data_IF_898261854766
#
_entry.id   IF_898261854766
#
_cell.length_a   1.000
_cell.length_b   1.000
_cell.length_c   1.000
_cell.angle_alpha   90.00
_cell.angle_beta   90.00
_cell.angle_gamma   90.00
#
_symmetry.space_group_name_H-M   'P 1'
#
loop_
_entity.id
_entity.type
_entity.pdbx_description
1 polymer ?
#
# COMPACT_ATOMS: atom_id res chain seq x y z
N UNK A 1 13.06 -4.59 -2.16
CA UNK A 1 12.76 -3.15 -1.69
C UNK A 1 12.06 -2.87 -0.22
N UNK A 2 10.89 -3.68 0.05
CA UNK A 2 10.45 -3.15 1.30
C UNK A 2 11.41 -3.72 2.97
N UNK A 3 12.08 -4.68 1.91
CA UNK A 3 13.06 -5.19 3.59
C UNK A 3 14.70 -4.01 3.89
N UNK A 4 14.93 -3.58 2.09
CA UNK A 4 15.57 -2.21 2.45
C UNK A 4 15.26 -1.48 3.18
N UNK A 5 14.45 -0.47 2.94
CA UNK A 5 13.43 0.46 4.13
C UNK A 5 13.18 0.14 5.18
N UNK A 6 13.07 -1.49 5.19
CA UNK A 6 12.58 -1.62 6.89
C UNK A 6 13.95 -1.35 7.49
N UNK A 7 15.31 -1.56 6.98
CA UNK A 7 16.34 -1.31 7.65
C UNK A 7 17.36 -0.60 7.28
N UNK A 8 16.51 0.78 6.81
CA UNK A 8 16.93 2.31 6.78
C UNK A 8 18.21 1.69 5.47
N UNK A 9 18.18 1.35 4.64
CA UNK A 9 19.21 1.27 4.06
C UNK A 9 18.75 1.60 2.75
N UNK A 10 18.57 3.11 3.04
CA UNK A 10 17.98 3.88 1.74
C UNK A 10 18.24 4.44 0.60
N UNK A 11 20.19 4.27 0.35
CA UNK A 11 20.58 4.67 -1.01
C UNK A 11 20.75 3.01 -1.45
N UNK A 12 20.69 2.37 -0.74
CA UNK A 12 20.69 1.07 -1.53
C UNK A 12 19.44 0.76 -2.30
N UNK A 13 17.80 1.32 -1.60
CA UNK A 13 16.80 1.19 -2.14
C UNK A 13 16.85 2.00 -3.01
N UNK A 14 17.63 3.09 -3.18
CA UNK A 14 17.42 4.09 -4.25
C UNK A 14 17.99 3.66 -5.89
N UNK A 15 19.77 3.36 -5.19
CA UNK A 15 20.08 2.29 -6.28
C UNK A 15 19.39 1.09 -7.47
N UNK A 16 18.94 0.62 -6.28
CA UNK A 16 17.79 -0.26 -6.58
C UNK A 16 16.83 -0.26 -7.48
N UNK A 17 16.27 1.07 -7.66
CA UNK A 17 15.16 1.35 -7.81
C UNK A 17 15.51 2.25 -9.54
N UNK A 18 16.56 2.96 -9.30
CA UNK A 18 17.35 3.21 -10.48
C UNK A 18 17.54 2.53 -11.61
N UNK A 19 18.25 1.38 -11.16
CA UNK A 19 18.63 -0.02 -12.03
C UNK A 19 17.12 -0.26 -12.69
N UNK A 20 16.20 -0.57 -12.07
CA UNK A 20 14.97 -0.94 -12.32
C UNK A 20 14.45 0.18 -13.32
N UNK A 21 13.97 1.35 -13.15
CA UNK A 21 14.23 2.08 -14.00
C UNK A 21 14.20 1.98 -15.54
N UNK A 22 15.22 1.79 -15.86
CA UNK A 22 15.68 1.45 -17.05
C UNK A 22 15.16 0.58 -17.90
N UNK A 23 14.73 -0.38 -16.87
CA UNK A 23 13.34 -1.83 -17.42
C UNK A 23 12.68 -1.87 -17.74
N UNK A 24 11.73 -0.78 -17.27
CA UNK A 24 10.06 -0.91 -16.81
C UNK A 24 9.70 0.64 -17.52
N UNK A 25 8.06 0.31 -18.10
CA UNK A 25 7.58 1.50 -18.88
C UNK A 25 6.95 2.06 -17.71
N UNK A 26 7.18 3.47 -18.27
CA UNK A 26 6.34 4.63 -17.61
C UNK A 26 5.00 4.65 -17.38
N UNK A 27 4.42 3.63 -18.64
CA UNK A 27 2.98 3.33 -18.54
C UNK A 27 1.97 2.42 -18.26
N UNK A 28 1.17 1.92 -17.88
CA UNK A 28 0.33 0.35 -17.71
C UNK A 28 0.84 -0.29 -18.81
N UNK A 29 1.76 -1.58 -19.26
CA UNK A 29 1.59 -2.16 -20.71
C UNK A 29 0.40 -2.54 -21.28
N UNK A 30 0.53 -2.65 -22.19
CA UNK A 30 -0.72 -3.05 -22.97
C UNK A 30 -0.20 -4.40 -23.98
N UNK A 31 -0.80 -5.40 -24.39
CA UNK A 31 -1.76 -5.66 -23.47
C UNK A 31 -1.61 -5.95 -21.75
N UNK A 32 -2.86 -5.98 -21.18
CA UNK A 32 -2.49 -6.26 -19.68
C UNK A 32 -2.52 -7.65 -19.69
N UNK A 33 -1.12 -8.13 -19.72
CA UNK A 33 -0.89 -9.93 -19.11
C UNK A 33 0.29 -9.77 -18.19
N UNK A 34 0.97 -10.75 -18.10
CA UNK A 34 1.86 -11.00 -16.93
C UNK A 34 2.55 -9.87 -16.58
N UNK A 35 2.92 -9.27 -17.27
CA UNK A 35 4.08 -8.36 -17.20
C UNK A 35 3.23 -7.11 -16.32
N UNK A 36 1.75 -6.96 -16.12
CA UNK A 36 1.39 -6.08 -15.49
C UNK A 36 1.65 -5.74 -13.62
N UNK A 37 1.58 -7.76 -13.19
CA UNK A 37 2.18 -7.80 -12.44
C UNK A 37 3.44 -7.16 -11.59
N UNK A 38 4.48 -7.52 -12.77
CA UNK A 38 5.71 -6.86 -12.75
C UNK A 38 5.71 -5.38 -12.64
N UNK A 39 5.14 -4.82 -13.81
CA UNK A 39 4.83 -3.05 -13.62
C UNK A 39 3.95 -2.53 -12.38
N UNK A 40 2.69 -3.85 -11.80
CA UNK A 40 2.60 -2.93 -10.68
C UNK A 40 3.48 -2.72 -9.25
N UNK A 41 4.42 -4.14 -9.05
CA UNK A 41 5.08 -4.09 -8.34
C UNK A 41 6.28 -2.93 -8.12
N UNK A 42 6.66 -2.94 -9.64
CA UNK A 42 7.62 -1.64 -9.78
C UNK A 42 6.71 -0.08 -9.66
N UNK A 43 5.61 -0.05 -9.60
CA UNK A 43 5.05 1.28 -9.52
C UNK A 43 5.09 0.96 -7.48
N UNK A 44 4.52 0.25 -6.78
CA UNK A 44 4.62 0.09 -5.47
C UNK A 44 5.87 0.58 -5.06
N UNK A 45 6.76 -0.39 -5.35
CA UNK A 45 8.75 0.58 -5.11
C UNK A 45 8.76 2.05 -5.02
N UNK A 46 7.99 2.01 -6.07
CA UNK A 46 8.51 4.00 -6.55
C UNK A 46 7.72 4.65 -5.80
N UNK A 47 6.42 4.37 -5.29
CA UNK A 47 5.79 4.62 -4.06
C UNK A 47 6.06 4.16 -2.81
N UNK A 48 6.66 3.52 -2.49
CA UNK A 48 7.46 3.47 -1.02
C UNK A 48 9.10 3.74 -1.04
N UNK A 49 9.53 4.36 -1.89
CA UNK A 49 10.47 5.67 -1.77
C UNK A 49 10.02 6.40 -1.54
N UNK A 50 8.81 7.10 -2.51
CA UNK A 50 8.39 8.26 -2.58
C UNK A 50 8.09 8.54 -1.34
N UNK A 51 6.94 8.26 -0.43
CA UNK A 51 7.10 7.80 1.06
C UNK A 51 8.26 7.90 2.00
N UNK A 52 9.23 6.86 1.76
CA UNK A 52 10.49 7.08 2.90
C UNK A 52 11.30 7.93 2.41
N UNK A 53 11.03 8.74 1.44
CA UNK A 53 12.00 9.65 1.08
C UNK A 53 11.42 11.46 1.44
N UNK A 54 9.88 11.23 1.83
CA UNK A 54 9.31 12.23 2.13
C UNK A 54 8.17 13.06 1.28
N UNK A 55 7.86 12.23 -0.20
CA UNK A 55 7.42 12.89 -1.28
C UNK A 55 5.99 11.64 -0.59
N UNK A 56 5.53 12.10 0.56
CA UNK A 56 4.72 10.84 0.53
C UNK A 56 2.87 12.04 -0.37
N UNK A 57 2.89 12.94 -0.23
CA UNK A 57 1.67 13.58 -1.73
C UNK A 57 2.13 13.10 -2.93
N UNK A 58 3.13 13.14 -3.53
CA UNK A 58 3.39 12.16 -5.08
C UNK A 58 2.77 11.24 -4.76
N UNK A 59 3.24 10.18 -3.64
CA UNK A 59 3.54 8.74 -3.95
C UNK A 59 1.49 8.38 -3.64
N UNK A 60 1.03 9.44 -2.98
CA UNK A 60 -0.35 9.36 -2.83
C UNK A 60 -1.49 9.52 -4.13
N UNK A 61 -0.85 10.68 -4.69
CA UNK A 61 -1.32 11.25 -5.51
C UNK A 61 -1.15 9.70 -6.93
N UNK A 62 -0.26 9.28 -7.35
CA UNK A 62 0.27 8.07 -8.39
C UNK A 62 -0.49 6.99 -7.44
N UNK A 63 -0.41 6.51 -6.60
CA UNK A 63 -1.24 5.44 -5.92
C UNK A 63 -2.58 5.56 -6.66
N UNK A 64 -3.08 6.70 -6.39
CA UNK A 64 -5.02 7.07 -6.40
C UNK A 64 -4.71 6.68 -8.11
N UNK A 65 -3.99 7.57 -9.21
CA UNK A 65 -3.95 7.14 -10.61
C UNK A 65 -3.96 5.27 -10.89
N UNK A 66 -3.42 4.87 -10.32
CA UNK A 66 -3.01 3.62 -10.20
C UNK A 66 -4.48 2.60 -9.38
N UNK A 67 -4.75 2.94 -8.36
CA UNK A 67 -5.76 2.24 -8.16
C UNK A 67 -6.88 2.23 -9.38
N UNK A 68 -7.21 3.22 -9.80
CA UNK A 68 -8.10 3.51 -11.29
C UNK A 68 -7.44 2.54 -12.08
N UNK A 69 -6.73 2.59 -12.21
CA UNK A 69 -6.33 1.79 -13.45
C UNK A 69 -6.46 0.06 -13.01
N UNK A 70 -6.42 -0.23 -12.43
CA UNK A 70 -6.54 -1.06 -11.82
C UNK A 70 -8.16 -1.74 -11.88
N UNK A 71 -8.99 -0.96 -11.22
CA UNK A 71 -10.32 -0.67 -11.19
C UNK A 71 -10.70 -1.15 -12.14
N UNK A 72 -10.26 -0.05 -12.90
CA UNK A 72 -11.35 -0.04 -14.92
C UNK A 72 -10.35 -1.64 -15.33
N UNK A 73 -9.64 -2.54 -14.91
CA UNK A 73 -8.76 -3.88 -15.23
C UNK A 73 -9.43 -5.09 -15.02
N UNK A 74 -10.33 -4.61 -13.20
CA UNK A 74 -10.99 -5.74 -12.76
C UNK A 74 -10.02 -6.32 -11.54
N UNK A 75 -8.55 -5.72 -11.16
CA UNK A 75 -7.86 -6.47 -10.66
C UNK A 75 -7.88 -6.19 -9.19
N UNK A 76 -9.27 -6.63 -8.82
CA UNK A 76 -9.53 -5.81 -7.25
C UNK A 76 -8.78 -6.06 -6.37
N UNK A 77 -7.62 -7.58 -6.25
CA UNK A 77 -6.18 -7.87 -5.34
C UNK A 77 -5.94 -6.91 -5.27
N UNK A 78 -4.90 -5.78 -6.95
CA UNK A 78 -4.28 -5.15 -7.14
C UNK A 78 -4.64 -4.01 -6.61
N UNK A 79 -5.85 -3.41 -6.96
CA UNK A 79 -6.77 -2.59 -6.24
C UNK A 79 -6.79 -1.77 -4.51
N UNK A 80 -6.91 -3.50 -3.86
CA UNK A 80 -6.94 -3.30 -2.81
C UNK A 80 -5.45 -2.72 -1.93
N UNK A 81 -4.82 -3.52 -2.58
CA UNK A 81 -3.19 -3.61 -1.93
C UNK A 81 -2.66 -1.73 -2.63
N UNK A 82 -3.11 -1.44 -3.71
CA UNK A 82 -2.57 -0.05 -3.66
C UNK A 82 -3.50 1.18 -2.84
N UNK A 83 -4.68 1.08 -2.48
CA UNK A 83 -5.38 1.64 -1.52
C UNK A 83 -4.88 1.29 -0.23
N UNK A 84 -4.21 0.35 0.28
CA UNK A 84 -3.43 0.21 1.10
C UNK A 84 -2.51 1.17 1.14
N UNK A 85 -1.06 0.96 0.63
CA UNK A 85 0.09 2.07 0.43
C UNK A 85 -0.37 3.68 0.17
N UNK A 86 -1.79 4.00 -0.54
CA UNK A 86 -2.23 5.27 -0.36
C UNK A 86 -2.48 5.73 0.68
N UNK A 87 -3.04 4.94 1.40
CA UNK A 87 -3.22 5.19 3.28
C UNK A 87 -2.06 5.60 4.00
N UNK A 88 -1.42 4.79 3.48
CA UNK A 88 0.54 4.90 4.67
C UNK A 88 1.14 6.24 3.82
N UNK A 89 0.81 6.92 2.73
CA UNK A 89 1.20 7.68 1.89
C UNK A 89 0.52 8.89 2.39
N UNK A 90 -0.92 8.59 2.55
CA UNK A 90 -1.21 10.11 3.38
C UNK A 90 -1.42 10.17 4.61
N UNK A 91 -1.44 9.03 5.75
CA UNK A 91 -1.36 9.13 7.03
C UNK A 91 0.30 10.20 7.40
N UNK A 92 1.56 9.61 6.60
CA UNK A 92 2.55 10.41 6.34
C UNK A 92 2.71 11.57 6.30
N UNK A 93 1.75 11.57 4.89
CA UNK A 93 1.33 13.19 4.75
C UNK A 93 0.65 14.20 5.69
N UNK A 94 -0.22 13.44 6.77
CA UNK A 94 -1.13 13.95 7.31
C UNK A 94 -2.35 14.29 7.02
N UNK A 95 -2.74 13.81 5.93
CA UNK A 95 -3.80 13.90 5.40
C UNK A 95 -4.77 12.35 5.76
N UNK A 96 -5.08 12.31 7.61
CA UNK A 96 -5.83 11.49 7.94
C UNK A 96 -7.12 11.35 7.38
N UNK A 97 -7.89 11.80 7.01
CA UNK A 97 -9.57 11.54 6.87
C UNK A 97 -9.04 10.80 5.84
N UNK A 98 -8.53 11.32 4.45
CA UNK A 98 -8.15 10.67 3.74
C UNK A 98 -7.58 9.15 3.50
N UNK A 99 -6.64 8.81 4.49
CA UNK A 99 -5.93 7.78 4.69
C UNK A 99 -6.86 6.76 5.18
N UNK A 100 -8.06 7.07 6.01
CA UNK A 100 -9.22 6.72 6.84
C UNK A 100 -9.41 5.74 6.13
N UNK A 101 -10.24 7.05 5.28
CA UNK A 101 -10.92 6.42 3.86
C UNK A 101 -9.95 5.18 2.52
N UNK A 102 -8.97 5.93 2.25
CA UNK A 102 -8.69 4.28 1.75
C UNK A 102 -8.23 3.11 2.57
N UNK A 103 -7.65 3.38 3.78
CA UNK A 103 -8.09 2.14 4.27
C UNK A 103 -9.14 0.86 4.54
N UNK A 104 -10.22 2.39 4.76
CA UNK A 104 -11.27 1.09 4.75
C UNK A 104 -11.67 0.72 3.21
N UNK A 105 -11.15 1.00 1.85
CA UNK A 105 -10.78 0.37 0.99
C UNK A 105 -10.17 -0.97 0.97
N UNK A 106 -9.46 -0.52 1.22
CA UNK A 106 -8.71 -2.31 1.09
C UNK A 106 -9.05 -3.18 2.32
N UNK A 107 -9.32 -2.77 3.75
CA UNK A 107 -9.87 -3.51 4.63
C UNK A 107 -11.66 -4.10 4.47
N UNK A 108 -12.16 -3.70 3.20
CA UNK A 108 -13.02 -4.27 3.05
C UNK A 108 -13.19 -5.26 1.82
N UNK A 109 -12.20 -5.57 1.00
CA UNK A 109 -11.54 -6.99 0.14
C UNK A 109 -11.02 -7.50 1.14
N UNK A 110 -10.19 -6.92 2.14
CA UNK A 110 -9.23 -7.82 2.62
C UNK A 110 -9.92 -8.70 3.78
N UNK A 111 -11.16 -8.59 4.30
CA UNK A 111 -11.60 -9.15 5.07
C UNK A 111 -12.66 -10.19 4.03
N UNK A 112 -13.03 -10.31 3.05
CA UNK A 112 -14.05 -10.70 2.65
C UNK A 112 -13.36 -12.24 1.44
N UNK A 113 -11.52 -11.60 1.50
CA UNK A 113 -10.93 -12.01 0.62
C UNK A 113 -8.89 -13.10 0.89
N UNK A 114 -8.64 -12.64 2.23
CA UNK A 114 -7.98 -13.14 3.51
C UNK A 114 -7.17 -12.19 2.65
N UNK A 115 -7.13 -11.07 2.25
CA UNK A 115 -5.70 -9.84 1.88
C UNK A 115 -4.81 -9.71 3.35
N UNK A 116 -4.37 -10.47 4.32
CA UNK A 116 -3.83 -10.02 5.68
C UNK A 116 -1.63 -9.82 5.45
N UNK A 117 -1.53 -10.74 4.40
CA UNK A 117 -0.31 -10.44 4.60
C UNK A 117 0.27 -9.27 4.20
N UNK A 118 -0.22 -8.46 2.76
CA UNK A 118 -0.16 -7.22 2.45
C UNK A 118 0.24 -5.88 3.55
N UNK A 119 -0.87 -6.15 4.90
CA UNK A 119 -0.69 -5.27 5.66
C UNK A 119 0.73 -5.80 6.62
N UNK A 120 0.59 -6.67 6.88
CA UNK A 120 1.74 -7.49 7.99
C UNK A 120 3.40 -6.90 7.13
N UNK A 121 3.18 -7.11 5.70
CA UNK A 121 4.46 -6.47 5.11
C UNK A 121 4.95 -5.53 4.86
N UNK A 122 4.35 -4.46 5.20
CA UNK A 122 4.25 -3.21 5.59
C UNK A 122 4.81 -2.77 6.94
N UNK A 123 4.25 -3.65 7.88
CA UNK A 123 5.02 -3.65 9.00
C UNK A 123 4.46 -2.58 10.47
N UNK A 124 5.57 -1.81 10.83
CA UNK A 124 5.05 -0.72 11.71
C UNK A 124 4.36 -0.02 11.43
N UNK A 125 4.03 1.31 10.26
CA UNK A 125 3.59 2.43 9.57
C UNK A 125 1.82 2.04 9.56
N UNK A 126 1.58 0.49 9.05
CA UNK A 126 0.47 -0.32 9.04
C UNK A 126 -0.01 -0.52 10.35
N UNK A 127 0.71 -1.05 10.90
CA UNK A 127 0.16 -1.26 12.79
C UNK A 127 -0.34 -0.05 13.64
N UNK A 128 0.83 1.03 12.81
CA UNK A 128 -0.04 2.66 13.91
C UNK A 128 -1.09 2.83 12.97
N UNK A 129 -1.27 3.02 12.01
CA UNK A 129 -2.51 3.29 10.78
C UNK A 129 -3.74 2.56 11.53
N UNK A 130 -3.43 1.24 11.24
CA UNK A 130 -4.31 0.54 11.59
C UNK A 130 -4.69 0.83 13.42
N UNK A 131 -4.09 0.79 14.68
CA UNK A 131 -4.03 1.21 15.59
C UNK A 131 -5.30 2.31 15.80
N UNK A 132 -4.91 3.58 14.74
CA UNK A 132 -5.53 4.76 14.95
C UNK A 132 -6.80 4.53 14.24
N UNK A 133 -6.84 3.77 13.28
CA UNK A 133 -8.22 3.76 12.86
C UNK A 133 -9.48 3.27 13.75
N UNK A 134 -8.57 2.42 14.33
CA UNK A 134 -9.53 1.48 15.26
C UNK A 134 -10.22 2.47 16.62
N UNK A 135 -9.17 2.88 16.98
CA UNK A 135 -9.67 4.11 18.16
C UNK A 135 -10.49 4.93 17.45
N UNK A 136 -9.79 6.17 16.22
CA UNK A 136 -10.85 6.78 15.58
C UNK A 136 -12.28 6.59 15.44
N UNK A 137 -12.67 5.14 14.80
CA UNK A 137 -13.55 4.69 14.34
C UNK A 137 -14.50 3.35 15.14
N UNK A 138 -15.10 3.56 16.48
CA UNK A 138 -15.57 2.50 17.32
C UNK A 138 -16.73 1.83 16.55
N UNK A 139 -17.45 2.82 15.98
CA UNK A 139 -19.15 2.14 15.38
C UNK A 139 -19.17 1.96 14.05
N UNK A 140 -17.88 2.78 12.86
CA UNK A 140 -17.97 2.57 11.86
C UNK A 140 -17.48 1.37 10.65
N UNK A 141 -18.44 0.67 9.94
CA UNK A 141 -18.33 -0.11 8.93
C UNK A 141 -18.42 -1.53 9.49
N UNK A 142 -18.47 -2.63 8.21
CA UNK A 142 -19.08 -3.71 7.66
C UNK A 142 -17.60 -4.45 8.35
N UNK A 143 -16.61 -4.04 8.73
CA UNK A 143 -15.13 -4.44 8.62
C UNK A 143 -15.14 -4.99 10.45
N UNK A 144 -15.20 -6.51 10.31
CA UNK A 144 -15.08 -7.22 11.84
C UNK A 144 -14.13 -7.10 12.32
N UNK A 145 -13.64 -6.34 13.71
CA UNK A 145 -12.90 -5.74 14.77
C UNK A 145 -12.17 -7.09 14.65
N UNK A 146 -12.53 -8.06 14.78
CA UNK A 146 -11.97 -9.34 14.83
C UNK A 146 -10.35 -9.37 13.67
N UNK A 147 -11.11 -9.13 12.52
CA UNK A 147 -10.06 -9.05 11.51
C UNK A 147 -9.15 -8.05 11.36
N UNK A 148 -9.42 -6.98 12.07
CA UNK A 148 -8.02 -5.56 12.14
C UNK A 148 -7.37 -6.27 13.23
N UNK A 149 -8.12 -7.18 14.61
CA UNK A 149 -7.02 -7.61 15.39
C UNK A 149 -5.97 -8.88 15.11
N UNK A 150 -6.46 -9.64 14.21
CA UNK A 150 -5.89 -10.26 13.01
C UNK A 150 -4.13 -9.80 12.35
N UNK A 151 -5.20 -8.69 12.18
CA UNK A 151 -3.91 -8.00 11.01
C UNK A 151 -3.04 -7.03 11.93
N UNK A 152 -2.75 -6.93 13.08
CA UNK A 152 -2.56 -6.27 14.37
C UNK A 152 -1.79 -7.51 15.32
N UNK A 153 -1.91 -8.51 14.90
CA UNK A 153 -0.88 -9.39 15.51
C UNK A 153 0.40 -9.75 15.71
N UNK A 154 0.78 -9.54 17.00
CA UNK A 154 2.80 -9.54 17.12
C UNK A 154 3.02 -10.66 16.57
N UNK A 155 2.37 -12.00 16.38
CA UNK A 155 2.78 -13.43 16.01
C UNK A 155 3.04 -13.33 14.09
N UNK A 156 2.67 -12.54 13.96
CA UNK A 156 2.86 -11.97 12.23
C UNK A 156 3.79 -11.13 11.66
N UNK A 157 4.27 -10.40 12.61
CA UNK A 157 5.05 -9.67 12.20
C UNK A 157 6.47 -9.87 12.82
N UNK A 158 6.70 -10.01 12.31
CA UNK A 158 8.45 -11.19 11.88
C UNK A 158 9.57 -10.42 11.53
#
# INVERSE_FOLDING_TARGET
MRLCLQRGWLERAKETAAGLAALMPEQPPAPMGSFLETWASWCEVQARLDIATGRSDRAAERLDELKHTFARAGMKYLEARTSLLRALALEQANAHEAASAALEDALRYAQSNGMISSFVDEGEPSLRLLTRWTRDTPDRASIQRAFVDLTCSPRLVR
#
